data_IF_824323863670
#
_entry.id   IF_824323863670
#
_cell.length_a   1.000
_cell.length_b   1.000
_cell.length_c   1.000
_cell.angle_alpha   90.00
_cell.angle_beta   90.00
_cell.angle_gamma   90.00
#
_symmetry.space_group_name_H-M   'P 1'
#
loop_
_entity.id
_entity.type
_entity.pdbx_description
1 polymer ?
#
# COMPACT_ATOMS: atom_id res chain seq x y z
N UNK A 1 29.69 -23.02 38.25
CA UNK A 1 29.60 -23.33 36.68
C UNK A 1 28.80 -24.91 37.24
N UNK A 2 27.90 -25.17 36.29
CA UNK A 2 27.72 -24.44 34.93
C UNK A 2 26.44 -23.76 35.10
N UNK A 3 26.49 -22.68 34.74
CA UNK A 3 25.20 -21.87 34.12
C UNK A 3 23.93 -22.81 33.07
N UNK A 4 23.00 -22.55 33.43
CA UNK A 4 21.90 -22.76 31.87
C UNK A 4 21.42 -21.48 32.00
N UNK A 5 22.04 -21.83 30.19
CA UNK A 5 21.81 -20.21 29.74
C UNK A 5 20.38 -20.27 29.39
N UNK A 6 19.77 -19.26 29.67
CA UNK A 6 18.63 -19.43 29.12
C UNK A 6 18.47 -18.29 27.43
N UNK A 7 18.35 -19.31 26.75
CA UNK A 7 18.48 -18.68 25.26
C UNK A 7 16.74 -18.45 25.26
N UNK A 8 16.66 -17.16 25.25
CA UNK A 8 15.87 -16.16 24.68
C UNK A 8 15.68 -15.90 22.84
N UNK A 9 14.79 -16.98 22.38
CA UNK A 9 14.81 -17.48 21.06
C UNK A 9 13.77 -15.93 20.88
N UNK A 10 14.80 -15.20 20.48
CA UNK A 10 14.33 -13.75 19.39
C UNK A 10 13.89 -13.77 18.23
N UNK A 11 12.12 -14.08 18.11
CA UNK A 11 11.57 -14.44 17.16
C UNK A 11 11.44 -13.11 16.44
N UNK A 12 12.47 -12.46 15.35
CA UNK A 12 12.46 -11.85 14.34
C UNK A 12 11.87 -11.84 13.69
N UNK A 13 11.05 -11.92 13.81
CA UNK A 13 9.45 -11.91 12.37
C UNK A 13 8.13 -11.81 13.13
N UNK A 14 7.75 -10.00 12.92
CA UNK A 14 6.28 -9.59 13.09
C UNK A 14 5.59 -10.65 12.91
N UNK A 15 4.64 -10.93 13.69
CA UNK A 15 3.49 -12.01 13.01
C UNK A 15 2.77 -11.51 12.23
N UNK A 16 1.84 -11.65 10.97
CA UNK A 16 1.35 -10.99 10.32
C UNK A 16 -0.12 -11.24 10.44
N UNK A 17 -0.68 -10.22 11.44
CA UNK A 17 -1.74 -9.93 12.33
C UNK A 17 -2.68 -9.15 11.10
N UNK A 18 -4.22 -9.73 11.32
CA UNK A 18 -5.24 -9.53 10.31
C UNK A 18 -5.13 -7.30 10.47
N UNK A 19 -5.85 -6.73 9.23
CA UNK A 19 -5.95 -5.83 9.08
C UNK A 19 -7.33 -5.29 8.32
N UNK A 20 -7.81 -3.77 8.67
CA UNK A 20 -8.83 -2.96 8.29
C UNK A 20 -8.11 -1.90 8.17
N UNK A 21 -9.33 -0.93 7.32
CA UNK A 21 -8.88 0.08 6.73
C UNK A 21 -9.98 1.11 7.59
N UNK A 22 -9.75 2.43 8.11
CA UNK A 22 -10.89 3.70 8.53
C UNK A 22 -9.99 4.57 7.90
N UNK A 23 -11.06 5.06 6.68
CA UNK A 23 -10.99 6.59 6.20
C UNK A 23 -11.58 7.85 7.17
N UNK A 24 -10.89 8.42 7.57
CA UNK A 24 -10.78 9.65 8.02
C UNK A 24 -10.37 11.08 7.10
N UNK A 25 -12.09 12.01 7.04
CA UNK A 25 -11.67 13.32 6.25
C UNK A 25 -10.19 14.39 7.12
N UNK A 26 -9.57 15.02 6.13
CA UNK A 26 -8.95 15.93 7.21
C UNK A 26 -9.23 17.19 6.55
N UNK A 27 -9.08 17.87 7.66
CA UNK A 27 -9.16 19.64 7.90
C UNK A 27 -8.01 19.69 7.07
N UNK A 28 -7.92 20.38 6.05
CA UNK A 28 -6.63 20.98 5.13
C UNK A 28 -6.87 22.75 4.91
N UNK A 29 -6.35 23.25 5.34
CA UNK A 29 -5.91 24.74 4.99
C UNK A 29 -5.50 24.67 3.21
N UNK A 30 -5.93 25.94 2.83
CA UNK A 30 -5.29 26.23 1.55
C UNK A 30 -3.64 26.35 1.04
N UNK A 31 -3.22 26.69 2.32
CA UNK A 31 -1.78 26.15 2.17
C UNK A 31 -1.27 25.18 2.22
N UNK A 32 -1.66 24.62 2.94
CA UNK A 32 -1.15 22.66 3.33
C UNK A 32 -1.67 22.29 2.19
N UNK A 33 -2.76 22.24 1.23
CA UNK A 33 -3.36 21.57 0.41
C UNK A 33 -2.62 21.82 -1.04
N UNK A 34 -1.90 23.13 -0.77
CA UNK A 34 -0.74 22.99 -1.71
C UNK A 34 0.69 22.09 -1.76
N UNK A 35 1.15 22.47 -0.56
CA UNK A 35 2.07 21.41 0.50
C UNK A 35 1.79 19.91 -0.32
N UNK A 36 0.60 19.60 0.02
CA UNK A 36 0.51 18.30 -0.20
C UNK A 36 0.30 17.75 -1.51
N UNK A 37 0.03 18.71 -2.44
CA UNK A 37 -0.22 19.10 -3.56
C UNK A 37 1.21 18.59 -4.47
N UNK A 38 2.35 19.39 -4.20
CA UNK A 38 3.71 19.69 -4.49
C UNK A 38 4.03 17.94 -3.75
N UNK A 39 4.10 17.56 -2.97
CA UNK A 39 4.57 16.62 -2.04
C UNK A 39 3.86 15.24 -3.13
N UNK A 40 2.63 15.36 -3.45
CA UNK A 40 2.43 14.20 -4.63
C UNK A 40 2.82 14.52 -5.78
N UNK A 41 3.47 15.86 -5.86
CA UNK A 41 3.70 15.26 -7.73
C UNK A 41 5.08 15.18 -7.79
N UNK A 42 5.82 15.23 -6.70
CA UNK A 42 7.03 14.69 -5.91
C UNK A 42 7.01 13.21 -5.96
N UNK A 43 6.23 12.93 -5.31
CA UNK A 43 6.22 11.67 -5.29
C UNK A 43 5.35 10.41 -6.77
N UNK A 44 4.64 11.53 -7.32
CA UNK A 44 4.19 11.05 -8.77
C UNK A 44 5.84 10.94 -9.82
N UNK A 45 6.71 11.65 -9.65
CA UNK A 45 7.86 11.97 -10.31
C UNK A 45 8.78 10.73 -9.59
N UNK A 46 8.82 9.99 -8.73
CA UNK A 46 9.88 9.14 -7.85
C UNK A 46 8.96 7.61 -7.81
N UNK A 47 7.62 7.37 -8.19
CA UNK A 47 6.82 6.26 -8.75
C UNK A 47 7.62 5.92 -10.36
N UNK A 48 7.35 7.24 -11.14
CA UNK A 48 7.40 7.33 -12.27
C UNK A 48 9.17 6.51 -12.75
N UNK A 49 10.07 7.44 -12.16
CA UNK A 49 11.02 6.88 -12.00
C UNK A 49 11.73 5.69 -11.64
N UNK A 50 10.99 5.21 -11.06
CA UNK A 50 11.40 3.85 -9.88
C UNK A 50 10.75 2.94 -10.89
N UNK A 51 9.41 3.13 -12.02
CA UNK A 51 8.58 2.49 -12.65
C UNK A 51 9.22 2.14 -13.97
N UNK A 52 9.88 3.82 -14.55
CA UNK A 52 10.97 3.06 -15.76
C UNK A 52 12.39 2.56 -15.61
N UNK A 53 12.29 2.28 -14.35
CA UNK A 53 13.84 1.86 -13.93
C UNK A 53 13.92 0.67 -13.69
N UNK A 54 12.19 -0.25 -13.12
CA UNK A 54 11.81 -1.34 -12.92
C UNK A 54 11.74 -2.15 -14.28
N UNK A 55 11.27 -1.53 -14.95
CA UNK A 55 11.17 -2.11 -16.51
C UNK A 55 12.34 -2.25 -17.05
N UNK A 56 12.89 -1.11 -17.62
CA UNK A 56 14.31 -1.39 -17.93
C UNK A 56 14.85 -2.63 -17.84
N UNK A 57 15.29 -2.87 -16.22
CA UNK A 57 15.53 -4.04 -15.27
C UNK A 57 14.91 -5.60 -15.78
N UNK A 58 13.70 -5.50 -15.45
CA UNK A 58 13.13 -6.42 -16.31
C UNK A 58 13.35 -6.77 -17.78
N UNK A 59 13.40 -5.65 -18.39
CA UNK A 59 13.82 -6.08 -19.79
C UNK A 59 15.18 -6.53 -19.76
N UNK A 60 16.46 -5.93 -19.59
CA UNK A 60 17.61 -6.68 -19.07
C UNK A 60 17.26 -7.94 -18.59
N UNK A 61 16.85 -8.45 -17.58
CA UNK A 61 16.63 -9.79 -16.93
C UNK A 61 16.24 -10.60 -18.04
N UNK A 62 14.91 -10.35 -18.87
CA UNK A 62 14.13 -11.18 -20.00
C UNK A 62 15.70 -11.59 -21.13
N UNK A 63 16.70 -10.58 -21.32
CA UNK A 63 17.75 -10.27 -22.36
C UNK A 63 18.94 -11.36 -21.85
N UNK A 64 18.95 -12.04 -20.55
CA UNK A 64 19.52 -12.77 -19.92
C UNK A 64 19.78 -14.34 -20.42
N UNK A 65 21.16 -15.26 -20.72
CA UNK A 65 21.15 -16.66 -21.00
C UNK A 65 20.66 -17.25 -19.47
N UNK A 66 20.98 -16.83 -18.75
CA UNK A 66 21.03 -17.42 -17.07
C UNK A 66 19.49 -17.44 -16.86
N UNK A 67 18.95 -16.26 -17.39
CA UNK A 67 17.19 -16.27 -16.81
C UNK A 67 16.34 -17.37 -17.62
N UNK A 68 17.07 -17.36 -19.06
CA UNK A 68 16.23 -18.54 -20.18
C UNK A 68 16.29 -19.44 -19.75
N UNK A 69 17.48 -19.89 -19.40
CA UNK A 69 18.25 -21.17 -18.61
C UNK A 69 17.38 -21.64 -17.31
N UNK A 70 16.93 -20.98 -16.43
CA UNK A 70 15.76 -21.20 -15.40
C UNK A 70 14.59 -21.27 -15.53
N UNK A 71 14.17 -20.82 -16.87
CA UNK A 71 12.91 -20.74 -17.58
C UNK A 71 12.19 -22.40 -17.72
N UNK A 72 13.40 -23.24 -18.45
CA UNK A 72 13.58 -24.65 -18.67
C UNK A 72 13.46 -25.57 -17.41
N UNK A 73 14.22 -25.14 -16.36
CA UNK A 73 14.15 -25.95 -15.16
C UNK A 73 12.97 -26.31 -14.77
N UNK A 74 12.85 -27.71 -14.12
CA UNK A 74 11.74 -28.06 -13.25
C UNK A 74 11.47 -27.18 -11.74
N UNK A 75 10.06 -27.19 -11.54
CA UNK A 75 9.82 -26.39 -10.09
C UNK A 75 10.40 -26.99 -9.45
N UNK A 76 11.50 -26.08 -8.47
CA UNK A 76 12.10 -26.61 -7.32
C UNK A 76 12.74 -25.24 -6.54
N UNK A 77 13.53 -26.02 -5.57
CA UNK A 77 14.24 -24.82 -5.38
C UNK A 77 15.36 -24.44 -5.33
N UNK A 78 16.19 -25.26 -6.52
CA UNK A 78 17.28 -24.79 -7.45
C UNK A 78 16.83 -23.94 -8.80
N UNK A 79 15.09 -24.12 -8.72
CA UNK A 79 15.09 -23.11 -10.29
C UNK A 79 14.54 -21.73 -9.84
N UNK A 80 14.36 -21.87 -7.92
CA UNK A 80 14.02 -20.52 -7.52
C UNK A 80 15.35 -19.70 -7.02
N UNK A 81 16.07 -20.08 -6.88
CA UNK A 81 17.11 -19.70 -6.49
C UNK A 81 18.10 -19.30 -7.89
N UNK A 82 17.89 -19.71 -8.85
CA UNK A 82 18.46 -19.56 -10.17
C UNK A 82 18.12 -17.74 -10.55
N UNK A 83 16.46 -18.26 -10.55
CA UNK A 83 15.92 -17.07 -10.61
C UNK A 83 15.97 -15.75 -9.67
N UNK A 84 15.99 -15.90 -8.61
CA UNK A 84 17.03 -14.83 -7.41
C UNK A 84 18.38 -14.68 -7.86
N UNK A 85 18.77 -15.40 -8.00
CA UNK A 85 20.25 -15.10 -8.49
C UNK A 85 20.57 -14.16 -10.16
N UNK A 86 19.23 -14.30 -11.05
CA UNK A 86 19.41 -13.71 -12.08
C UNK A 86 18.66 -12.39 -11.86
N UNK A 87 17.73 -11.96 -10.91
CA UNK A 87 17.22 -11.00 -10.38
C UNK A 87 18.32 -9.77 -10.03
N UNK A 88 18.98 -10.71 -8.89
CA UNK A 88 20.34 -9.68 -8.03
C UNK A 88 21.11 -9.16 -9.25
N UNK A 89 21.39 -9.91 -10.13
CA UNK A 89 22.33 -9.82 -11.46
C UNK A 89 22.25 -8.57 -12.28
N UNK A 90 20.94 -7.88 -12.15
CA UNK A 90 20.27 -6.74 -12.95
C UNK A 90 19.90 -5.97 -11.96
N UNK A 91 19.63 -6.01 -10.68
CA UNK A 91 19.21 -5.85 -9.74
C UNK A 91 17.56 -5.52 -9.75
N UNK A 92 16.83 -6.14 -10.26
CA UNK A 92 15.30 -6.17 -10.24
C UNK A 92 15.01 -7.32 -9.08
N UNK A 93 14.94 -6.21 -7.83
CA UNK A 93 14.76 -6.71 -6.57
C UNK A 93 13.99 -5.22 -6.42
N UNK A 94 12.96 -5.77 -5.17
CA UNK A 94 12.63 -4.27 -4.42
C UNK A 94 13.18 -3.65 -3.27
N UNK A 95 14.36 -4.21 -2.79
CA UNK A 95 15.14 -3.42 -2.21
C UNK A 95 16.03 -2.72 -2.84
N UNK A 96 16.68 -3.10 -4.33
CA UNK A 96 17.23 -2.71 -5.01
C UNK A 96 16.69 -1.05 -5.54
N UNK A 97 15.35 -1.22 -6.14
CA UNK A 97 14.25 -0.64 -6.52
C UNK A 97 14.00 0.61 -5.10
N UNK A 98 14.09 0.15 -3.95
CA UNK A 98 14.25 1.18 -2.52
C UNK A 98 15.35 1.88 -2.78
N UNK A 99 16.23 1.42 -2.92
CA UNK A 99 18.09 2.11 -2.61
C UNK A 99 17.99 2.81 -3.98
N UNK A 100 17.42 2.78 -5.07
CA UNK A 100 17.29 3.93 -6.33
C UNK A 100 16.46 5.07 -6.12
N UNK A 101 15.12 4.32 -5.15
CA UNK A 101 14.46 5.72 -4.93
C UNK A 101 15.13 6.78 -4.04
N UNK A 102 15.49 5.82 -2.67
CA UNK A 102 16.23 6.77 -1.82
C UNK A 102 17.01 8.30 -2.28
N UNK A 103 18.22 7.22 -3.20
CA UNK A 103 19.19 8.03 -4.05
C UNK A 103 18.49 9.49 -4.37
N UNK A 104 17.29 9.12 -5.89
CA UNK A 104 16.82 10.37 -6.30
C UNK A 104 16.12 10.75 -4.97
N UNK A 105 15.48 10.59 -4.45
CA UNK A 105 15.08 11.41 -2.82
C UNK A 105 15.85 12.03 -2.36
N UNK A 106 17.09 11.82 -1.90
CA UNK A 106 18.10 12.48 -1.54
C UNK A 106 18.99 13.85 -2.68
N UNK A 107 18.63 13.80 -3.91
CA UNK A 107 19.14 14.24 -4.96
C UNK A 107 17.98 15.63 -4.90
N UNK A 108 16.67 15.31 -5.24
CA UNK A 108 15.73 16.41 -5.65
C UNK A 108 14.28 16.03 -4.92
N UNK A 109 14.15 15.95 -3.67
CA UNK A 109 12.98 15.35 -3.46
C UNK A 109 12.75 15.53 -1.53
N UNK A 110 14.16 16.00 -1.07
CA UNK A 110 14.51 15.64 0.21
C UNK A 110 13.34 16.59 0.76
N UNK A 111 12.57 17.05 0.75
CA UNK A 111 11.86 18.17 1.60
C UNK A 111 11.01 18.03 1.38
N UNK A 112 9.98 16.90 0.56
CA UNK A 112 8.97 16.83 0.19
C UNK A 112 8.52 15.27 0.30
N UNK A 113 9.48 14.25 0.41
CA UNK A 113 9.49 12.84 0.32
C UNK A 113 10.28 12.18 1.88
N UNK A 114 9.79 11.77 2.77
CA UNK A 114 10.10 11.17 3.38
C UNK A 114 11.25 9.70 3.37
N UNK A 115 12.12 9.49 4.07
CA UNK A 115 12.53 7.80 3.22
C UNK A 115 11.84 6.47 3.03
N UNK A 116 10.67 6.51 4.24
CA UNK A 116 9.81 5.58 4.04
C UNK A 116 8.27 5.64 2.93
N UNK A 117 8.09 6.90 2.68
CA UNK A 117 6.98 7.35 1.38
C UNK A 117 7.82 6.98 0.03
N UNK A 118 9.23 7.37 -0.39
CA UNK A 118 10.28 6.76 -1.53
C UNK A 118 10.91 5.85 -1.11
N UNK A 119 10.54 4.71 -0.12
CA UNK A 119 10.58 3.25 -0.49
C UNK A 119 9.27 2.79 -1.17
N UNK A 120 8.41 3.09 -0.28
CA UNK A 120 6.99 2.31 -0.61
C UNK A 120 6.78 2.68 -2.41
N UNK A 121 6.63 3.99 -2.66
CA UNK A 121 6.58 4.10 -4.16
C UNK A 121 7.79 2.91 -4.94
N UNK A 122 8.60 2.74 -4.31
CA UNK A 122 9.87 2.15 -5.04
C UNK A 122 9.08 0.51 -5.28
N UNK A 123 8.34 0.47 -4.16
CA UNK A 123 7.79 -1.17 -4.18
C UNK A 123 6.51 -0.95 -4.59
N UNK A 124 5.92 -0.25 -4.82
CA UNK A 124 4.52 -0.46 -5.78
C UNK A 124 4.92 0.06 -7.01
N UNK A 125 5.86 0.92 -7.82
CA UNK A 125 6.24 0.23 -9.19
C UNK A 125 7.13 -0.63 -9.38
N UNK A 126 7.94 -1.57 -8.16
CA UNK A 126 8.06 -2.99 -8.63
C UNK A 126 7.80 -3.43 -8.85
N UNK A 127 6.45 -3.83 -7.58
CA UNK A 127 5.16 -4.81 -7.67
C UNK A 127 4.52 -5.28 -8.85
N UNK A 128 3.70 -3.73 -9.61
CA UNK A 128 3.19 -3.66 -10.89
C UNK A 128 4.21 -3.92 -11.91
N UNK A 129 5.56 -3.63 -12.01
CA UNK A 129 6.73 -4.19 -13.33
C UNK A 129 6.58 -5.86 -13.07
N UNK A 130 6.58 -6.55 -11.88
CA UNK A 130 6.75 -7.69 -11.69
C UNK A 130 5.72 -8.40 -11.77
N UNK A 131 4.53 -8.38 -12.01
CA UNK A 131 3.10 -8.96 -12.32
C UNK A 131 3.53 -8.57 -13.61
N UNK A 132 3.70 -7.67 -14.62
CA UNK A 132 3.49 -7.73 -15.96
C UNK A 132 4.62 -8.40 -16.32
N UNK A 133 6.12 -8.87 -15.64
CA UNK A 133 7.39 -9.77 -15.87
C UNK A 133 6.70 -10.86 -15.60
N UNK A 134 5.92 -11.40 -14.73
CA UNK A 134 5.69 -12.86 -14.52
C UNK A 134 4.03 -13.12 -15.71
N UNK A 135 4.16 -12.18 -16.30
CA UNK A 135 2.23 -12.13 -17.34
C UNK A 135 1.09 -12.31 -16.68
N UNK A 136 1.46 -11.66 -15.13
CA UNK A 136 0.14 -12.04 -14.59
C UNK A 136 -1.03 -10.70 -15.01
N UNK A 137 -0.72 -9.82 -15.48
CA UNK A 137 -1.36 -8.17 -15.96
C UNK A 137 -0.41 -7.80 -17.36
N UNK A 138 -1.43 -7.00 -17.65
CA UNK A 138 -0.83 -6.35 -18.99
C UNK A 138 0.74 -4.87 -18.46
N UNK A 139 1.17 -4.32 -19.08
CA UNK A 139 2.14 -3.40 -19.05
C UNK A 139 1.82 -2.32 -17.78
N UNK A 140 2.49 -1.84 -17.41
CA UNK A 140 2.09 -1.02 -16.46
C UNK A 140 2.47 0.13 -17.05
N UNK A 141 1.53 1.90 -16.67
CA UNK A 141 1.48 2.50 -17.10
C UNK A 141 2.39 3.73 -16.20
N UNK A 142 2.75 4.97 -16.56
CA UNK A 142 3.09 5.96 -15.81
C UNK A 142 1.90 6.69 -15.51
N UNK A 143 2.09 7.38 -14.05
CA UNK A 143 1.40 8.08 -13.96
C UNK A 143 1.48 9.50 -14.32
N UNK A 144 0.42 10.22 -15.37
CA UNK A 144 0.18 11.38 -15.68
C UNK A 144 -0.11 12.64 -14.52
N UNK A 145 0.30 13.65 -14.90
CA UNK A 145 0.04 14.71 -13.70
C UNK A 145 -1.18 14.85 -13.16
N UNK A 146 -1.14 14.73 -11.88
CA UNK A 146 -2.26 14.59 -10.83
C UNK A 146 -2.80 13.10 -10.90
N UNK A 147 -2.29 12.50 -11.56
CA UNK A 147 -2.85 10.77 -11.19
C UNK A 147 -1.76 10.18 -9.97
N UNK A 148 -1.41 10.77 -9.39
CA UNK A 148 -0.88 9.88 -8.03
C UNK A 148 -1.66 10.84 -6.56
N UNK A 149 -2.82 9.82 -6.29
CA UNK A 149 -3.60 10.54 -5.29
C UNK A 149 -3.50 9.86 -3.82
N UNK A 150 -1.77 9.13 -3.90
CA UNK A 150 -2.04 8.24 -2.43
C UNK A 150 -0.35 8.03 -2.40
N UNK A 151 0.17 8.23 -1.17
CA UNK A 151 1.25 8.17 -0.36
C UNK A 151 1.14 7.30 1.16
N UNK A 152 1.78 6.17 1.93
CA UNK A 152 1.90 5.66 2.63
C UNK A 152 3.43 5.58 3.56
N UNK A 153 2.98 5.40 4.47
CA UNK A 153 4.03 5.15 5.13
C UNK A 153 4.66 3.56 5.80
N UNK A 154 5.39 3.32 6.21
CA UNK A 154 5.93 1.39 6.61
C UNK A 154 5.29 1.37 8.16
N UNK A 155 5.69 2.31 8.64
CA UNK A 155 5.07 2.51 10.59
C UNK A 155 4.48 3.73 11.01
N UNK A 156 3.40 3.22 11.96
CA UNK A 156 3.40 4.91 12.44
C UNK A 156 4.28 5.44 13.31
N UNK A 157 5.26 4.73 13.47
CA UNK A 157 6.27 5.70 14.03
C UNK A 157 7.35 6.91 13.43
N UNK A 158 7.41 6.98 11.72
CA UNK A 158 7.96 7.67 11.70
C UNK A 158 7.43 7.66 10.27
N UNK A 159 7.90 9.08 9.48
CA UNK A 159 7.11 9.37 8.03
C UNK A 159 5.56 10.11 8.15
N UNK A 160 4.76 9.46 8.04
CA UNK A 160 3.11 9.87 7.86
C UNK A 160 2.83 8.74 9.20
N UNK A 161 1.88 9.81 10.41
CA UNK A 161 2.27 9.23 11.26
C UNK A 161 1.01 9.81 11.95
N UNK A 162 -0.32 8.69 12.22
CA UNK A 162 -1.17 9.05 13.79
C UNK A 162 -0.78 9.83 15.14
N UNK A 163 -1.42 11.37 15.64
CA UNK A 163 -1.32 11.31 16.67
C UNK A 163 -2.88 11.82 17.75
N UNK A 164 -3.57 10.57 17.85
CA UNK A 164 -4.43 10.40 18.37
C UNK A 164 -6.07 11.01 17.16
N UNK A 165 -5.58 12.27 16.86
CA UNK A 165 -7.15 13.31 16.44
C UNK A 165 -6.30 13.88 15.20
N UNK A 166 -5.34 13.92 14.64
CA UNK A 166 -4.34 14.30 13.40
C UNK A 166 -3.72 13.41 13.03
N UNK A 167 -3.21 13.93 11.52
CA UNK A 167 -1.85 13.30 10.80
C UNK A 167 -1.07 14.17 11.12
N UNK A 168 0.48 13.89 11.30
CA UNK A 168 1.68 14.55 11.31
C UNK A 168 2.69 14.33 10.19
N UNK A 169 2.90 14.78 9.24
CA UNK A 169 3.44 14.84 8.19
C UNK A 169 4.77 15.73 7.63
N UNK A 170 5.76 15.26 8.04
CA UNK A 170 6.92 16.92 8.08
C UNK A 170 6.57 17.53 9.22
N UNK A 171 6.10 18.97 8.84
CA UNK A 171 5.71 20.40 9.10
C UNK A 171 4.23 20.26 9.39
N UNK A 172 3.72 20.11 8.76
CA UNK A 172 2.22 19.14 8.12
C UNK A 172 1.67 18.79 9.63
N UNK A 173 0.68 19.44 10.48
CA UNK A 173 -0.30 18.79 11.17
C UNK A 173 -2.08 18.96 10.74
N UNK A 174 -1.75 17.63 10.54
CA UNK A 174 -3.46 18.05 9.50
C UNK A 174 -4.92 17.05 10.23
N UNK A 175 -5.31 17.92 11.35
CA UNK A 175 -6.83 17.59 11.91
C UNK A 175 -7.75 16.54 11.05
N UNK A 176 -7.96 15.48 12.22
CA UNK A 176 -8.97 15.08 11.44
C UNK A 176 -10.54 15.33 11.59
N UNK A 177 -11.63 14.93 11.17
CA UNK A 177 -12.64 15.02 10.52
C UNK A 177 -13.34 13.61 11.88
N UNK A 178 -13.32 14.28 13.31
CA UNK A 178 -13.67 12.96 13.95
C UNK A 178 -15.40 12.87 14.35
N UNK A 179 -16.73 12.11 14.31
CA UNK A 179 -17.45 12.15 14.78
C UNK A 179 -16.92 11.02 16.48
N UNK A 180 -17.62 11.41 17.29
CA UNK A 180 -16.93 10.58 18.36
C UNK A 180 -18.31 9.50 18.79
N UNK A 181 -19.68 10.02 17.92
CA UNK A 181 -20.65 8.82 18.17
C UNK A 181 -20.62 7.97 16.89
N UNK A 182 -19.47 7.88 16.23
CA UNK A 182 -19.29 6.87 15.59
C UNK A 182 -18.91 5.69 15.73
N UNK A 183 -19.11 4.63 15.70
CA UNK A 183 -19.03 3.07 16.74
C UNK A 183 -17.96 2.85 15.60
N UNK A 184 -17.93 2.92 14.38
CA UNK A 184 -16.87 2.58 13.44
C UNK A 184 -15.37 3.03 13.37
N UNK A 185 -15.68 4.63 13.41
CA UNK A 185 -14.37 5.36 13.97
C UNK A 185 -14.14 5.40 14.84
N UNK A 186 -14.61 4.92 16.56
CA UNK A 186 -14.07 4.72 18.05
C UNK A 186 -13.43 3.41 17.56
N UNK A 187 -14.18 2.20 17.00
CA UNK A 187 -13.58 1.42 17.32
C UNK A 187 -12.18 1.41 16.65
N UNK A 188 -11.87 2.22 15.58
CA UNK A 188 -10.95 1.98 14.55
C UNK A 188 -9.67 3.28 15.50
N UNK A 189 -9.84 4.07 15.70
CA UNK A 189 -9.62 4.83 16.74
C UNK A 189 -8.83 3.87 18.59
N UNK A 190 -9.80 3.18 18.77
CA UNK A 190 -9.24 2.24 20.09
C UNK A 190 -8.27 0.81 19.43
N UNK A 191 -8.04 1.11 18.23
CA UNK A 191 -7.00 -0.08 17.88
C UNK A 191 -5.63 0.92 17.11
N UNK A 192 -5.01 -0.35 17.47
CA UNK A 192 -3.28 0.08 16.97
C UNK A 192 -3.27 0.45 15.42
N UNK A 193 -2.54 1.56 15.08
CA UNK A 193 -2.62 2.21 13.48
C UNK A 193 -0.94 1.42 13.26
N UNK A 194 -1.24 0.10 12.53
CA UNK A 194 -0.12 -0.10 11.98
C UNK A 194 0.86 0.92 11.11
N UNK A 195 0.37 1.64 10.47
CA UNK A 195 0.63 2.50 9.37
C UNK A 195 -0.77 3.41 8.99
N UNK A 196 -0.16 4.81 8.51
CA UNK A 196 -1.17 5.65 7.87
C UNK A 196 -0.74 5.71 6.20
N UNK A 197 -1.92 5.84 5.51
CA UNK A 197 -2.06 6.21 4.03
C UNK A 197 -2.63 7.72 3.96
N UNK A 198 -2.06 9.31 3.34
CA UNK A 198 -2.96 9.92 2.96
C UNK A 198 -3.35 9.85 1.60
N UNK A 199 -4.49 10.29 1.48
CA UNK A 199 -5.19 9.66 -0.08
C UNK A 199 -5.88 11.27 -0.56
N UNK A 200 -5.52 11.44 -1.72
CA UNK A 200 -6.58 12.68 -2.39
C UNK A 200 -7.51 12.19 -3.09
N UNK A 201 -8.71 13.05 -3.11
CA UNK A 201 -10.06 12.63 -4.06
C UNK A 201 -10.39 14.11 -4.46
N UNK A 202 -11.19 14.04 -5.38
CA UNK A 202 -11.59 15.30 -6.42
C UNK A 202 -13.24 15.42 -5.95
N UNK A 203 -13.73 16.20 -5.31
CA UNK A 203 -15.39 16.20 -5.06
C UNK A 203 -16.05 17.44 -5.31
N UNK A 204 -17.12 17.34 -6.33
CA UNK A 204 -17.31 19.22 -6.75
C UNK A 204 -16.22 19.96 -6.97
N UNK A 205 -15.17 19.40 -7.74
CA UNK A 205 -14.14 20.10 -8.83
C UNK A 205 -13.08 20.14 -7.70
N UNK A 206 -12.81 20.02 -6.38
CA UNK A 206 -12.23 20.14 -5.77
C UNK A 206 -11.78 19.18 -4.88
N UNK A 207 -10.34 19.37 -4.58
CA UNK A 207 -9.15 18.43 -3.77
C UNK A 207 -9.70 18.38 -2.29
N UNK A 208 -9.87 16.96 -1.89
CA UNK A 208 -9.81 16.66 -0.47
C UNK A 208 -9.07 15.71 0.04
N UNK A 209 -8.29 15.27 1.23
CA UNK A 209 -7.60 14.48 1.46
C UNK A 209 -7.88 13.67 3.19
N UNK A 210 -7.72 13.06 2.84
CA UNK A 210 -8.13 11.89 3.79
C UNK A 210 -7.20 11.16 4.10
N UNK A 211 -7.22 10.46 5.69
CA UNK A 211 -6.27 9.63 6.39
C UNK A 211 -6.86 8.14 6.46
N UNK A 212 -5.95 6.99 5.88
CA UNK A 212 -6.72 5.81 5.99
C UNK A 212 -5.64 5.59 6.92
N UNK A 213 -6.39 4.96 8.13
CA UNK A 213 -5.22 4.50 9.14
C UNK A 213 -5.65 3.27 8.83
N UNK A 214 -4.62 2.31 8.89
CA UNK A 214 -4.26 0.62 8.39
C UNK A 214 -4.27 -0.01 9.96
N UNK A 215 -5.74 -0.16 10.85
CA UNK A 215 -5.58 -0.65 11.75
C UNK A 215 -5.30 -2.12 11.78
N UNK A 216 -4.58 -2.70 12.86
CA UNK A 216 -4.51 -4.12 13.36
C UNK A 216 -6.30 -4.63 13.18
N UNK A 217 -6.39 -5.77 13.62
CA UNK A 217 -7.85 -6.71 14.05
C UNK A 217 -8.37 -6.63 12.68
N UNK A 218 -9.85 -6.89 12.89
CA UNK A 218 -10.99 -6.78 12.02
C UNK A 218 -11.94 -5.17 12.19
N UNK A 219 -12.81 -5.46 10.89
CA UNK A 219 -13.37 -4.09 10.75
C UNK A 219 -14.77 -4.43 11.95
N UNK A 220 -14.77 -3.20 12.73
CA UNK A 220 -15.88 -3.04 12.94
C UNK A 220 -17.22 -3.46 12.43
N UNK A 221 -17.89 -4.78 13.31
CA UNK A 221 -19.33 -4.73 12.32
C UNK A 221 -20.34 -4.12 13.37
N UNK A 222 -21.37 -3.78 13.20
CA UNK A 222 -22.45 -3.18 13.33
C UNK A 222 -22.85 -4.00 13.74
N UNK A 223 -24.05 -3.77 14.77
CA UNK A 223 -24.60 -4.89 15.73
C UNK A 223 -26.18 -5.46 14.94
N UNK A 224 -26.60 -4.67 13.33
CA UNK A 224 -27.76 -4.80 12.57
C UNK A 224 -27.50 -5.46 11.47
N UNK A 225 -26.10 -5.79 11.49
CA UNK A 225 -25.76 -6.54 10.68
C UNK A 225 -24.96 -8.01 10.79
N UNK A 226 -25.61 -8.43 11.06
CA UNK A 226 -25.53 -10.04 11.46
C UNK A 226 -24.98 -10.81 10.02
N UNK A 227 -23.75 -11.58 10.08
CA UNK A 227 -23.40 -12.26 8.77
C UNK A 227 -24.18 -13.85 9.41
N UNK A 228 -24.87 -14.26 8.04
CA UNK A 228 -25.47 -15.71 7.80
C UNK A 228 -24.14 -16.52 7.70
N UNK A 229 -24.51 -17.97 7.54
CA UNK A 229 -23.72 -18.87 7.10
C UNK A 229 -24.58 -19.56 5.60
N UNK A 230 -23.24 -19.45 4.36
CA UNK A 230 -23.85 -19.99 2.87
C UNK A 230 -23.40 -19.46 1.94
N UNK A 231 -23.37 -19.73 1.23
CA UNK A 231 -22.52 -19.23 -0.52
C UNK A 231 -24.47 -18.38 -1.06
N UNK A 232 -24.07 -17.27 -1.42
CA UNK A 232 -25.26 -16.40 -1.61
C UNK A 232 -24.81 -15.61 -3.06
N UNK A 233 -25.36 -16.12 -3.95
CA UNK A 233 -25.58 -15.12 -5.29
C UNK A 233 -26.30 -13.96 -5.28
N UNK A 234 -25.33 -13.01 -5.41
CA UNK A 234 -25.99 -11.51 -6.09
C UNK A 234 -25.87 -10.95 -7.02
N UNK A 235 -26.78 -10.54 -7.89
CA UNK A 235 -26.81 -10.39 -9.43
C UNK A 235 -27.64 -8.80 -8.86
N UNK A 236 -26.99 -7.21 -9.85
CA UNK A 236 -27.47 -6.54 -9.03
C UNK A 236 -27.69 -5.61 -10.49
N UNK A 237 -29.04 -5.29 -10.80
CA UNK A 237 -29.42 -4.43 -12.09
C UNK A 237 -29.70 -3.50 -11.87
N UNK A 238 -29.97 -2.40 -12.63
CA UNK A 238 -30.57 -1.24 -12.36
C UNK A 238 -31.46 -0.60 -11.36
N UNK A 239 -32.14 -1.51 -10.76
CA UNK A 239 -33.75 -0.89 -10.48
C UNK A 239 -33.65 -2.07 -9.27
N UNK A 240 -33.65 -2.92 -9.24
CA UNK A 240 -33.36 -4.36 -8.70
C UNK A 240 -32.34 -5.13 -8.04
N UNK A 241 -32.02 -6.03 -7.00
CA UNK A 241 -30.77 -6.90 -6.26
C UNK A 241 -31.80 -8.29 -6.45
N UNK A 242 -31.32 -9.30 -7.25
CA UNK A 242 -31.44 -10.45 -7.21
C UNK A 242 -30.35 -11.10 -6.53
N UNK A 243 -31.37 -11.77 -5.28
CA UNK A 243 -30.43 -12.61 -4.22
C UNK A 243 -30.62 -14.13 -4.37
N UNK A 244 -30.21 -14.65 -4.70
CA UNK A 244 -30.39 -16.18 -4.49
C UNK A 244 -29.39 -17.36 -3.32
N UNK A 245 -29.93 -17.72 -2.64
CA UNK A 245 -29.27 -18.75 -1.56
C UNK A 245 -29.48 -20.26 -2.12
N UNK A 246 -29.30 -21.01 -1.17
CA UNK A 246 -29.56 -22.52 -1.63
C UNK A 246 -30.90 -22.80 -1.42
N UNK A 247 -31.71 -21.96 -0.41
CA UNK A 247 -33.20 -22.66 0.42
C UNK A 247 -34.33 -21.49 -0.33
N UNK A 248 -33.77 -20.32 -0.99
CA UNK A 248 -34.36 -19.18 -0.63
C UNK A 248 -33.56 -18.16 -2.10
N UNK A 249 -34.55 -17.56 -3.07
CA UNK A 249 -34.51 -16.89 -3.59
C UNK A 249 -35.45 -15.40 -3.74
N UNK A 250 -35.12 -14.43 -3.35
CA UNK A 250 -35.90 -13.16 -3.64
C UNK A 250 -35.20 -11.75 -4.33
N UNK A 251 -36.07 -11.00 -4.92
CA UNK A 251 -35.80 -9.82 -5.59
C UNK A 251 -36.06 -8.39 -4.72
N UNK A 252 -34.95 -7.70 -4.38
CA UNK A 252 -34.74 -6.41 -3.25
C UNK A 252 -34.83 -5.31 -4.53
N UNK A 253 -35.99 -4.88 -4.47
CA UNK A 253 -36.32 -3.47 -5.26
C UNK A 253 -35.48 -1.99 -4.53
#
# INVERSE_FOLDING_TARGET
MPSSSNTSSSRSGSERTPSFICEIPLRVAPVEARCLTTRLEAARQVYNACLGEALRRARLLRERRAYRFARRMPKGGERSAAFQSCRRSVEFTDAALQRYAVRLRQRAFRDHLDVHVAQKLASRAFAAANEWLLGKHGRPRFKGYRQLDTVEGKSNHAGIRWRGDHVEWFELSLPAVIDPRDPVIGHALGSRVKYVRLVRRKLGGRDRFYAQLVCEGVPYQKPCHRIGEGAVGLDIGPSTIAVVGEDAAFLEA
#
